data_IF_302038638578
#
_entry.id   IF_302038638578
#
_cell.length_a   1.000
_cell.length_b   1.000
_cell.length_c   1.000
_cell.angle_alpha   90.00
_cell.angle_beta   90.00
_cell.angle_gamma   90.00
#
_symmetry.space_group_name_H-M   'P 1'
#
loop_
_entity.id
_entity.type
_entity.pdbx_description
1 polymer ?
#
# COMPACT_ATOMS: atom_id res chain seq x y z
N UNK A 1 26.94 -0.08 10.24
CA UNK A 1 27.01 -0.63 8.86
C UNK A 1 25.22 -1.15 7.81
N UNK A 2 25.21 -0.31 6.82
CA UNK A 2 24.22 -0.49 5.96
C UNK A 2 23.81 -1.82 4.78
N UNK A 3 23.26 -2.25 5.23
CA UNK A 3 23.26 -3.53 4.26
C UNK A 3 22.92 -3.34 3.05
N UNK A 4 23.26 -2.37 2.27
CA UNK A 4 22.31 -2.22 0.80
C UNK A 4 21.25 -1.65 0.75
N UNK A 5 20.41 -1.51 1.99
CA UNK A 5 18.85 -0.79 2.14
C UNK A 5 18.71 0.31 1.49
N UNK A 6 17.73 0.75 1.34
CA UNK A 6 17.61 2.71 0.96
C UNK A 6 16.40 2.40 1.96
N UNK A 7 16.77 3.57 2.44
CA UNK A 7 16.02 4.27 3.76
C UNK A 7 14.76 5.15 3.30
N UNK A 8 14.93 4.93 2.17
CA UNK A 8 13.65 6.50 1.59
C UNK A 8 12.57 5.48 1.13
N UNK A 9 12.82 4.10 0.86
CA UNK A 9 11.75 3.63 0.45
C UNK A 9 10.65 2.61 1.89
N UNK A 10 12.05 2.66 2.90
CA UNK A 10 11.20 2.17 4.29
C UNK A 10 10.35 3.63 4.68
N UNK A 11 11.60 4.79 4.72
CA UNK A 11 10.18 5.78 4.75
C UNK A 11 8.89 6.33 4.05
N UNK A 12 8.92 6.11 3.10
CA UNK A 12 7.68 5.87 1.90
C UNK A 12 6.54 4.75 2.40
N UNK A 13 6.82 3.64 2.42
CA UNK A 13 6.58 2.46 3.01
C UNK A 13 5.79 3.10 4.19
N UNK A 14 6.56 3.68 5.28
CA UNK A 14 5.91 4.16 6.94
C UNK A 14 4.83 4.77 6.48
N UNK A 15 5.33 6.06 5.68
CA UNK A 15 3.92 7.13 5.41
C UNK A 15 2.99 6.47 4.98
N UNK A 16 2.46 5.62 3.97
CA UNK A 16 1.95 5.11 3.71
C UNK A 16 1.13 4.28 4.82
N UNK A 17 1.25 3.64 5.56
CA UNK A 17 0.91 2.54 6.76
C UNK A 17 0.05 3.68 7.08
N UNK A 18 0.68 4.90 7.96
CA UNK A 18 0.20 6.42 8.61
C UNK A 18 -1.26 6.56 7.85
N UNK A 19 -1.18 6.59 6.43
CA UNK A 19 -2.37 7.33 6.02
C UNK A 19 -3.22 5.99 5.78
N UNK A 20 -2.50 4.63 5.42
CA UNK A 20 -3.90 3.35 5.40
C UNK A 20 -4.39 3.32 6.29
N UNK A 21 -3.90 3.80 8.05
CA UNK A 21 -4.62 3.82 9.36
C UNK A 21 -5.78 5.18 9.62
N UNK A 22 -5.37 6.22 9.53
CA UNK A 22 -5.98 7.27 9.57
C UNK A 22 -7.41 7.33 8.33
N UNK A 23 -6.75 6.87 6.98
CA UNK A 23 -7.37 5.88 6.11
C UNK A 23 -9.03 5.40 6.26
N UNK A 24 -8.63 4.22 7.60
CA UNK A 24 -9.67 3.76 7.87
C UNK A 24 -10.51 3.67 9.13
N UNK A 25 -9.40 4.51 10.43
CA UNK A 25 -10.68 5.33 11.24
C UNK A 25 -11.82 6.32 10.68
N UNK A 26 -12.79 5.48 10.80
CA UNK A 26 -14.12 6.47 10.48
C UNK A 26 -14.20 7.83 11.53
N UNK A 27 -14.60 9.17 10.05
CA UNK A 27 -14.72 10.25 10.80
C UNK A 27 -13.42 11.05 11.42
N UNK A 28 -11.84 10.17 11.27
CA UNK A 28 -10.92 10.59 11.94
C UNK A 28 -10.47 12.01 10.90
N UNK A 29 -9.86 13.28 11.60
CA UNK A 29 -9.29 14.51 11.59
C UNK A 29 -8.42 14.49 10.58
N UNK A 30 -7.20 13.80 11.09
CA UNK A 30 -6.48 13.29 10.47
C UNK A 30 -6.49 12.71 9.22
N UNK A 31 -7.23 12.14 8.60
CA UNK A 31 -7.49 11.54 7.07
C UNK A 31 -7.87 12.41 5.99
N UNK A 32 -7.86 13.73 6.40
CA UNK A 32 -8.40 15.20 5.81
C UNK A 32 -6.75 15.45 5.30
N UNK A 33 -5.27 15.11 5.75
CA UNK A 33 -4.11 15.61 5.22
C UNK A 33 -3.18 14.19 4.58
N UNK A 34 -3.99 13.20 4.26
CA UNK A 34 -3.41 11.59 3.12
C UNK A 34 -4.14 12.20 1.73
N UNK A 35 -3.11 11.19 1.13
CA UNK A 35 -3.18 11.29 -0.48
C UNK A 35 -4.59 11.21 -0.95
N UNK A 36 -5.29 10.57 -0.28
CA UNK A 36 -6.60 10.39 -0.95
C UNK A 36 -7.54 11.73 -1.05
N UNK A 37 -7.07 12.44 -0.55
CA UNK A 37 -7.91 14.29 -0.34
C UNK A 37 -7.05 14.88 -1.48
N UNK A 38 -6.01 14.55 -1.85
CA UNK A 38 -4.94 15.91 -2.85
C UNK A 38 -5.01 15.35 -4.03
N UNK A 39 -5.09 14.07 -4.19
CA UNK A 39 -5.32 13.63 -5.94
C UNK A 39 -6.38 12.19 -6.10
N UNK A 40 -6.24 11.54 -7.29
CA UNK A 40 -6.89 10.25 -7.78
C UNK A 40 -6.52 9.10 -7.23
N UNK A 41 -5.39 9.22 -6.76
CA UNK A 41 -4.50 7.82 -6.11
C UNK A 41 -4.17 8.06 -4.64
N UNK A 42 -4.67 7.10 -4.12
CA UNK A 42 -4.15 7.00 -2.18
C UNK A 42 -2.41 6.02 -1.59
N UNK A 43 -2.74 6.02 -0.88
CA UNK A 43 -1.95 4.97 0.06
C UNK A 43 -1.96 3.65 -0.46
N UNK A 44 -2.33 2.66 -0.69
CA UNK A 44 -2.63 1.52 -1.62
C UNK A 44 -1.63 1.69 -3.19
N UNK A 45 -1.58 3.08 -3.65
CA UNK A 45 -0.74 2.71 -5.05
C UNK A 45 0.67 2.91 -4.45
N UNK A 46 1.10 3.36 -3.44
CA UNK A 46 2.56 3.30 -2.87
C UNK A 46 2.84 2.58 -2.09
N UNK A 47 1.72 2.11 -1.29
CA UNK A 47 1.98 0.43 -0.99
C UNK A 47 2.47 -0.29 -2.25
N UNK A 48 1.81 -1.40 -2.90
CA UNK A 48 1.83 -1.99 -4.02
C UNK A 48 3.31 -1.79 -4.90
N UNK A 49 3.35 -0.58 -5.07
CA UNK A 49 4.01 -0.12 -6.12
C UNK A 49 5.35 -0.19 -5.16
N UNK A 50 6.12 0.09 -4.03
CA UNK A 50 6.82 -0.34 -3.33
C UNK A 50 6.98 -1.44 -3.05
N UNK A 51 6.29 -2.15 -3.04
CA UNK A 51 6.06 -3.33 -2.78
C UNK A 51 7.30 -4.78 -3.77
N UNK A 52 6.62 -4.23 -4.72
CA UNK A 52 6.83 -4.78 -6.13
C UNK A 52 8.94 -4.38 -6.02
N UNK A 53 8.64 -2.70 -5.99
CA UNK A 53 10.11 -2.19 -6.26
C UNK A 53 11.17 -3.20 -5.12
N UNK A 54 10.49 -3.01 -3.91
CA UNK A 54 11.56 -3.80 -2.85
C UNK A 54 11.51 -5.54 -3.15
N UNK A 55 10.88 -5.90 -3.64
CA UNK A 55 10.82 -7.47 -3.62
C UNK A 55 11.75 -8.10 -5.00
N UNK A 56 11.84 -6.88 -6.02
CA UNK A 56 12.67 -7.07 -7.32
C UNK A 56 14.16 -6.67 -6.53
N UNK A 57 14.52 -5.92 -6.08
CA UNK A 57 15.42 -5.52 -5.49
C UNK A 57 15.98 -6.26 -4.13
N UNK A 58 15.51 -7.23 -4.25
CA UNK A 58 15.50 -7.90 -2.95
C UNK A 58 16.06 -9.34 -3.58
N UNK A 59 14.72 -9.90 -4.09
CA UNK A 59 14.78 -11.26 -4.79
C UNK A 59 15.50 -11.51 -6.16
N UNK A 60 15.45 -10.63 -6.72
CA UNK A 60 16.67 -10.32 -8.45
C UNK A 60 18.18 -10.51 -7.50
N UNK A 61 18.79 -9.78 -7.00
CA UNK A 61 19.59 -9.65 -6.06
C UNK A 61 20.29 -11.65 -5.47
N UNK A 62 19.07 -12.14 -5.06
CA UNK A 62 18.94 -13.50 -4.60
C UNK A 62 18.92 -14.55 -6.15
N UNK A 63 18.16 -14.40 -6.89
CA UNK A 63 18.40 -15.10 -7.99
C UNK A 63 19.98 -14.47 -8.95
N UNK A 64 20.82 -13.89 -8.66
CA UNK A 64 21.57 -13.99 -9.37
C UNK A 64 22.57 -14.37 -8.51
N UNK A 65 22.73 -14.40 -7.21
CA UNK A 65 23.90 -14.65 -6.01
C UNK A 65 23.50 -16.06 -5.92
N UNK A 66 22.50 -16.63 -5.53
CA UNK A 66 22.39 -17.81 -4.90
C UNK A 66 21.35 -18.80 -6.23
N UNK A 67 21.42 -17.81 -7.32
CA UNK A 67 20.57 -18.85 -8.02
C UNK A 67 18.78 -18.68 -8.28
N UNK A 68 18.05 -18.97 -9.81
CA UNK A 68 16.39 -18.66 -9.31
C UNK A 68 15.54 -19.43 -8.55
N UNK A 69 16.28 -20.77 -8.17
CA UNK A 69 15.50 -21.80 -7.36
C UNK A 69 15.39 -21.73 -6.17
N UNK A 70 16.89 -21.04 -5.90
CA UNK A 70 17.04 -20.27 -4.26
C UNK A 70 16.23 -19.07 -3.87
N UNK A 71 15.95 -17.97 -5.13
CA UNK A 71 14.98 -16.65 -5.30
C UNK A 71 13.73 -17.66 -4.59
N UNK A 72 13.02 -18.36 -5.47
CA UNK A 72 11.86 -18.82 -5.72
C UNK A 72 11.17 -19.38 -4.25
N UNK A 73 12.11 -20.01 -3.47
CA UNK A 73 12.15 -20.39 -2.45
C UNK A 73 11.87 -19.79 -1.36
N UNK A 74 12.62 -18.77 -1.56
CA UNK A 74 12.56 -17.61 -0.30
C UNK A 74 11.18 -16.77 -0.97
N UNK A 75 11.13 -16.48 -1.99
CA UNK A 75 9.65 -15.90 -2.29
C UNK A 75 8.74 -16.59 -1.69
N UNK A 76 8.21 -17.55 -2.09
CA UNK A 76 7.48 -18.45 -1.47
C UNK A 76 7.46 -18.59 -0.03
N UNK A 77 8.51 -18.91 0.90
CA UNK A 77 8.36 -18.72 1.89
C UNK A 77 7.96 -17.29 2.52
N UNK A 78 8.06 -16.15 1.98
CA UNK A 78 7.95 -15.14 2.27
C UNK A 78 6.13 -15.25 2.19
N UNK A 79 5.67 -15.38 0.58
CA UNK A 79 4.02 -15.65 0.80
C UNK A 79 3.40 -16.77 1.76
N UNK A 80 4.67 -17.51 2.22
CA UNK A 80 3.60 -18.20 2.90
C UNK A 80 3.38 -17.33 4.60
N UNK A 81 4.62 -16.94 4.62
CA UNK A 81 4.48 -15.93 6.09
C UNK A 81 3.42 -15.16 5.60
N UNK A 82 3.28 -14.31 4.76
CA UNK A 82 1.91 -13.37 4.85
C UNK A 82 0.73 -14.04 4.70
N UNK A 83 0.69 -15.13 4.02
CA UNK A 83 -0.51 -15.96 3.99
C UNK A 83 -1.18 -16.49 5.84
N UNK A 84 -0.01 -16.76 6.33
CA UNK A 84 0.23 -17.29 7.54
C UNK A 84 -0.84 -15.90 8.54
N UNK A 85 -0.11 -14.91 8.06
CA UNK A 85 -0.59 -13.58 9.29
C UNK A 85 -1.68 -12.74 8.75
N UNK A 86 -1.61 -13.28 7.36
CA UNK A 86 -3.55 -12.43 7.23
C UNK A 86 -4.74 -13.38 7.47
N UNK A 87 -4.71 -14.61 8.28
CA UNK A 87 -5.71 -15.80 8.56
C UNK A 87 -5.20 -15.49 10.35
N UNK A 88 -4.15 -15.21 10.73
CA UNK A 88 -3.71 -14.84 11.89
C UNK A 88 -4.89 -13.17 12.33
N UNK A 89 -4.36 -12.67 11.05
CA UNK A 89 -5.13 -11.31 11.68
C UNK A 89 -6.83 -11.21 11.24
N UNK A 90 -7.38 -11.88 10.14
CA UNK A 90 -8.64 -12.17 10.21
C UNK A 90 -9.54 -12.42 11.29
N UNK A 91 -9.18 -14.05 11.60
CA UNK A 91 -9.36 -14.26 13.29
C UNK A 91 -9.00 -13.38 14.57
N UNK A 92 -8.56 -12.92 14.59
CA UNK A 92 -8.21 -11.83 15.25
C UNK A 92 -9.42 -10.38 15.41
N UNK A 93 -9.48 -9.58 14.19
CA UNK A 93 -9.88 -9.00 13.39
C UNK A 93 -11.87 -8.88 13.36
N UNK A 94 -11.56 -10.64 13.69
CA UNK A 94 -13.28 -11.55 13.61
C UNK A 94 -13.68 -10.76 15.07
N UNK A 95 -12.76 -11.58 15.93
CA UNK A 95 -13.18 -11.31 17.77
C UNK A 95 -13.26 -10.05 18.04
N UNK A 96 -12.29 -8.81 17.45
CA UNK A 96 -12.82 -7.73 17.63
C UNK A 96 -13.99 -7.25 17.77
N UNK A 97 -14.25 -7.42 15.94
CA UNK A 97 -15.51 -6.38 15.45
C UNK A 97 -16.84 -7.38 16.61
N UNK A 98 -16.94 -8.40 16.77
CA UNK A 98 -17.89 -9.04 17.42
C UNK A 98 -17.61 -8.82 18.90
N UNK A 99 -16.85 -8.29 19.70
CA UNK A 99 -16.89 -7.39 20.66
C UNK A 99 -17.39 -6.44 20.76
N UNK A 100 -16.88 -5.42 19.91
CA UNK A 100 -17.04 -4.00 19.67
C UNK A 100 -18.79 -3.77 19.35
N UNK A 101 -19.09 -4.71 18.26
CA UNK A 101 -20.37 -4.57 17.63
C UNK A 101 -21.43 -4.82 19.26
N UNK A 102 -20.82 -5.84 20.05
CA UNK A 102 -21.64 -6.34 21.24
C UNK A 102 -21.57 -4.68 22.18
N UNK A 103 -20.66 -4.00 22.09
CA UNK A 103 -20.68 -2.92 23.05
C UNK A 103 -21.25 -1.27 22.56
N UNK A 104 -21.56 -1.39 21.57
CA UNK A 104 -21.76 -0.48 20.49
C UNK A 104 -23.36 -0.56 19.70
N UNK A 105 -24.25 -0.01 20.71
CA UNK A 105 -25.34 -0.59 20.04
C UNK A 105 -25.89 0.38 19.22
N UNK A 106 -24.96 2.05 18.76
CA UNK A 106 -25.22 2.64 17.82
C UNK A 106 -24.46 2.64 16.70
N UNK A 107 -23.94 1.38 15.96
CA UNK A 107 -23.45 1.25 15.07
C UNK A 107 -23.61 -0.45 15.03
N UNK A 108 -23.61 -0.54 13.50
CA UNK A 108 -23.31 -1.86 13.19
C UNK A 108 -22.06 -1.98 12.49
N UNK A 109 -21.09 -2.39 13.30
CA UNK A 109 -19.89 -2.94 13.08
C UNK A 109 -19.70 -4.23 12.41
N UNK A 110 -20.60 -4.93 12.61
CA UNK A 110 -20.28 -6.24 11.22
C UNK A 110 -20.86 -5.85 10.04
N UNK A 111 -21.50 -4.71 9.63
CA UNK A 111 -21.98 -4.20 8.79
C UNK A 111 -20.66 -3.64 7.41
N UNK A 112 -20.27 -2.47 8.79
CA UNK A 112 -19.54 -1.44 8.21
C UNK A 112 -18.07 -1.72 7.60
N UNK A 113 -17.88 -3.20 8.24
CA UNK A 113 -16.57 -4.04 8.19
C UNK A 113 -16.83 -5.18 6.97
N UNK A 114 -17.89 -5.24 6.67
CA UNK A 114 -18.09 -6.27 5.06
C UNK A 114 -18.31 -7.96 5.75
N UNK A 115 -18.92 -7.83 7.52
CA UNK A 115 -18.49 -9.50 7.93
C UNK A 115 -20.21 -9.97 8.30
N UNK A 116 -21.15 -8.96 7.60
CA UNK A 116 -22.12 -10.01 7.34
C UNK A 116 -22.86 -11.12 6.80
N UNK A 117 -21.62 -11.62 5.67
CA UNK A 117 -21.35 -13.06 5.04
C UNK A 117 -21.22 -13.63 5.68
N UNK A 118 -20.03 -13.44 6.57
CA UNK A 118 -19.32 -14.60 7.75
C UNK A 118 -20.64 -14.63 9.03
N UNK A 119 -21.45 -13.48 9.28
CA UNK A 119 -22.59 -13.85 10.23
C UNK A 119 -23.23 -14.75 9.63
N UNK A 120 -24.13 -14.63 8.69
CA UNK A 120 -24.73 -15.43 7.82
C UNK A 120 -24.31 -16.83 7.69
N UNK A 121 -23.00 -17.16 7.42
CA UNK A 121 -22.62 -18.54 6.98
C UNK A 121 -21.61 -18.97 7.09
N UNK A 122 -20.80 -18.96 8.52
CA UNK A 122 -19.58 -18.83 9.18
C UNK A 122 -18.59 -20.40 8.52
N UNK A 123 -19.88 -21.17 8.71
CA UNK A 123 -18.62 -22.16 8.33
C UNK A 123 -18.20 -21.98 6.45
N UNK A 124 -18.51 -21.78 5.61
CA UNK A 124 -18.25 -20.91 4.50
C UNK A 124 -17.75 -20.57 4.24
N UNK A 125 -17.60 -19.21 4.90
CA UNK A 125 -17.36 -17.75 5.16
C UNK A 125 -15.80 -18.26 5.39
N UNK A 126 -15.87 -19.27 6.70
CA UNK A 126 -14.33 -20.06 6.79
C UNK A 126 -13.86 -20.58 5.99
N UNK A 127 -13.99 -21.37 5.17
CA UNK A 127 -13.62 -21.93 3.86
C UNK A 127 -12.98 -21.23 2.77
N UNK A 128 -14.01 -19.69 2.59
CA UNK A 128 -13.63 -18.96 1.41
C UNK A 128 -12.32 -17.88 1.99
N UNK A 129 -12.62 -17.48 3.44
CA UNK A 129 -11.43 -17.14 4.15
C UNK A 129 -9.74 -17.70 3.77
N UNK A 130 -9.84 -19.31 4.00
CA UNK A 130 -8.44 -19.35 3.90
C UNK A 130 -8.23 -20.08 2.13
N UNK A 131 -9.18 -20.08 1.45
CA UNK A 131 -9.00 -19.74 -0.29
C UNK A 131 -8.60 -18.04 -0.66
N UNK A 132 -8.46 -16.88 0.05
CA UNK A 132 -8.62 -15.88 -0.31
C UNK A 132 -9.66 -14.96 -0.76
N UNK A 133 -10.82 -15.66 -0.68
CA UNK A 133 -11.79 -15.65 -1.14
C UNK A 133 -12.68 -14.50 -0.53
N UNK A 134 -12.86 -14.67 0.32
CA UNK A 134 -13.73 -13.78 1.80
C UNK A 134 -12.88 -13.04 2.43
N UNK A 135 -12.99 -11.46 2.44
CA UNK A 135 -12.08 -10.56 3.50
C UNK A 135 -12.94 -9.46 3.62
N UNK A 136 -12.87 -8.90 4.46
CA UNK A 136 -13.52 -7.86 5.41
C UNK A 136 -12.69 -6.62 4.76
N UNK A 137 -13.30 -5.69 4.84
CA UNK A 137 -12.60 -3.91 3.49
C UNK A 137 -11.42 -3.53 4.28
N UNK A 138 -11.41 -3.92 5.22
CA UNK A 138 -9.63 -3.84 6.28
C UNK A 138 -8.58 -4.25 5.53
N UNK A 139 -9.00 -5.50 5.58
CA UNK A 139 -8.00 -6.60 5.43
C UNK A 139 -7.59 -6.59 3.47
N UNK A 140 -8.26 -6.27 2.64
CA UNK A 140 -8.56 -6.55 1.11
C UNK A 140 -7.04 -6.25 0.36
N UNK A 141 -6.08 -5.39 0.91
CA UNK A 141 -4.55 -5.00 0.35
C UNK A 141 -3.90 -6.40 0.72
N UNK A 142 -3.94 -7.02 1.54
CA UNK A 142 -3.30 -8.43 1.94
C UNK A 142 -3.47 -9.78 0.96
N UNK A 143 -4.69 -9.91 0.72
CA UNK A 143 -4.42 -10.84 0.05
C UNK A 143 -4.03 -10.88 -1.91
N UNK A 144 -4.44 -9.54 -2.05
CA UNK A 144 -4.01 -9.28 -3.42
C UNK A 144 -2.11 -9.14 -3.12
N UNK A 145 -1.50 -8.67 -2.08
CA UNK A 145 0.00 -8.69 -1.93
C UNK A 145 0.51 -10.41 -1.79
N UNK A 146 -0.22 -11.08 -1.04
CA UNK A 146 0.00 -13.03 -1.60
C UNK A 146 0.02 -12.86 -2.61
N UNK A 147 -1.20 -12.49 -3.35
CA UNK A 147 -1.01 -13.13 -5.04
C UNK A 147 -0.19 -12.34 -5.50
N UNK A 148 0.31 -11.38 -6.12
CA UNK A 148 1.19 -10.76 -6.56
C UNK A 148 2.55 -11.14 -5.89
N UNK A 149 3.11 -11.60 -4.70
CA UNK A 149 4.20 -12.27 -3.97
C UNK A 149 4.25 -13.91 -4.68
N UNK A 150 3.19 -14.58 -4.70
CA UNK A 150 3.14 -15.86 -5.67
C UNK A 150 3.28 -16.04 -6.79
N UNK A 151 3.14 -14.40 -7.40
CA UNK A 151 3.19 -14.88 -9.36
C UNK A 151 4.87 -14.06 -9.17
N UNK A 152 5.18 -13.44 -8.36
CA UNK A 152 6.58 -13.27 -8.31
C UNK A 152 7.20 -14.07 -9.43
N UNK A 153 7.64 -15.28 -8.58
CA UNK A 153 8.69 -16.74 -9.49
C UNK A 153 8.14 -16.25 -11.00
N UNK A 154 7.31 -16.49 -11.23
CA UNK A 154 6.59 -16.42 -12.82
C UNK A 154 7.10 -14.71 -13.54
N UNK A 155 6.95 -14.10 -13.07
CA UNK A 155 7.06 -12.38 -13.23
C UNK A 155 8.57 -12.44 -13.39
N UNK A 156 9.40 -12.69 -12.17
CA UNK A 156 10.82 -11.82 -11.79
C UNK A 156 12.22 -12.13 -13.19
N UNK A 157 11.54 -13.62 -13.48
CA UNK A 157 12.63 -13.62 -14.91
C UNK A 157 12.23 -13.36 -16.22
N UNK A 158 11.35 -12.75 -16.17
CA UNK A 158 10.82 -12.18 -17.83
C UNK A 158 11.29 -10.51 -17.27
N UNK A 159 10.86 -9.78 -16.04
CA UNK A 159 11.36 -8.81 -15.51
C UNK A 159 13.28 -8.37 -15.40
N UNK A 160 13.90 -9.89 -15.23
CA UNK A 160 15.61 -9.63 -14.90
C UNK A 160 16.02 -9.69 -16.51
N UNK A 161 15.12 -10.48 -17.41
CA UNK A 161 16.09 -10.26 -19.10
C UNK A 161 15.63 -9.52 -19.59
N UNK A 162 14.09 -9.03 -19.55
CA UNK A 162 13.60 -8.18 -20.57
C UNK A 162 12.25 -7.35 -19.92
N UNK A 163 13.00 -6.74 -19.45
CA UNK A 163 12.08 -5.41 -18.16
C UNK A 163 10.84 -4.35 -19.13
N UNK A 164 10.96 -4.49 -20.49
CA UNK A 164 9.86 -3.78 -21.15
C UNK A 164 8.87 -5.01 -21.73
N UNK A 165 9.72 -6.45 -21.80
CA UNK A 165 8.56 -7.52 -22.10
C UNK A 165 7.35 -7.65 -20.63
N UNK A 166 8.31 -7.90 -19.64
CA UNK A 166 7.51 -7.85 -18.93
C UNK A 166 6.17 -6.39 -18.53
N UNK A 167 6.67 -5.50 -18.55
CA UNK A 167 5.59 -4.27 -18.85
C UNK A 167 4.20 -4.87 -20.22
N UNK A 168 4.98 -5.28 -20.93
CA UNK A 168 4.19 -5.19 -22.38
C UNK A 168 3.48 -6.15 -21.61
N UNK A 169 2.95 -7.24 -21.25
CA UNK A 169 2.63 -8.17 -20.95
C UNK A 169 2.11 -7.84 -19.68
N UNK A 170 2.25 -7.36 -18.74
CA UNK A 170 1.31 -7.00 -17.64
C UNK A 170 0.57 -5.73 -18.09
N UNK A 171 0.37 -4.84 -19.24
CA UNK A 171 -0.43 -4.02 -19.48
C UNK A 171 -1.33 -4.78 -20.17
N UNK A 172 -1.02 -6.02 -21.16
CA UNK A 172 -1.73 -6.77 -22.08
C UNK A 172 -2.83 -7.16 -21.34
N UNK A 173 -2.80 -7.77 -19.78
CA UNK A 173 -3.23 -8.10 -18.97
C UNK A 173 -4.36 -7.03 -18.33
N UNK A 174 -3.70 -5.69 -17.94
CA UNK A 174 -4.49 -4.79 -17.37
C UNK A 174 -5.70 -4.43 -18.12
N UNK A 175 -5.67 -4.23 -19.57
CA UNK A 175 -6.50 -3.65 -20.78
C UNK A 175 -7.01 -4.86 -20.72
N UNK A 176 -7.06 -6.54 -20.21
CA UNK A 176 -8.10 -7.32 -20.00
C UNK A 176 -9.92 -6.99 -18.81
N UNK A 177 -9.75 -5.84 -18.45
CA UNK A 177 -10.00 -5.21 -17.00
C UNK A 177 -11.26 -4.67 -18.13
N UNK A 178 -10.79 -3.59 -18.72
CA UNK A 178 -11.64 -2.46 -19.57
C UNK A 178 -12.38 -2.99 -20.75
N UNK A 179 -11.98 -4.08 -21.09
CA UNK A 179 -12.16 -4.93 -22.43
C UNK A 179 -13.08 -5.99 -22.28
N UNK A 180 -13.00 -6.89 -21.44
CA UNK A 180 -13.83 -8.26 -21.19
C UNK A 180 -14.02 -8.20 -19.77
N UNK A 181 -14.24 -7.05 -18.54
CA UNK A 181 -14.69 -7.19 -17.20
C UNK A 181 -13.63 -8.00 -16.48
N UNK A 182 -12.84 -8.39 -16.55
CA UNK A 182 -11.86 -9.33 -15.99
C UNK A 182 -11.64 -9.04 -14.31
N UNK A 183 -12.22 -9.62 -13.99
CA UNK A 183 -11.57 -9.39 -11.81
C UNK A 183 -11.78 -11.01 -11.25
N UNK A 184 -11.28 -11.36 -10.43
CA UNK A 184 -11.64 -12.38 -9.42
C UNK A 184 -13.07 -12.53 -9.01
N UNK A 185 -13.47 -13.46 -8.72
CA UNK A 185 -14.69 -13.43 -8.09
C UNK A 185 -14.27 -13.32 -6.46
N UNK A 186 -15.01 -13.11 -5.21
CA UNK A 186 -15.29 -13.03 -3.98
C UNK A 186 -15.70 -13.89 -3.48
N UNK A 187 -17.04 -14.76 -3.88
CA UNK A 187 -17.45 -15.80 -2.52
C UNK A 187 -18.21 -16.59 -3.64
N UNK A 188 -18.69 -17.76 -2.64
CA UNK A 188 -19.47 -18.23 -3.35
C UNK A 188 -21.12 -17.70 -3.35
N UNK A 189 -21.76 -17.42 -4.26
CA UNK A 189 -22.78 -15.77 -4.31
C UNK A 189 -22.71 -14.53 -4.73
N UNK A 190 -21.60 -14.15 -4.86
CA UNK A 190 -21.29 -13.07 -5.74
C UNK A 190 -20.15 -12.35 -5.30
N UNK A 191 -20.08 -11.33 -6.05
CA UNK A 191 -18.94 -10.51 -5.39
C UNK A 191 -17.63 -10.23 -6.52
N UNK A 192 -16.84 -8.87 -6.54
CA UNK A 192 -15.69 -8.93 -6.73
C UNK A 192 -14.47 -8.61 -5.84
N UNK A 193 -12.87 -9.01 -6.41
CA UNK A 193 -11.88 -8.82 -5.49
C UNK A 193 -12.13 -7.36 -5.98
N UNK A 194 -11.96 -6.26 -4.62
CA UNK A 194 -11.80 -5.09 -4.40
C UNK A 194 -10.57 -4.87 -4.91
N UNK A 195 -9.66 -4.71 -4.60
CA UNK A 195 -8.72 -4.50 -5.50
C UNK A 195 -8.45 -5.62 -6.43
N UNK A 196 -8.87 -5.51 -7.67
CA UNK A 196 -8.25 -6.10 -8.75
C UNK A 196 -7.57 -7.07 -9.20
N UNK A 197 -6.88 -8.31 -8.87
CA UNK A 197 -5.64 -8.32 -9.38
C UNK A 197 -5.02 -8.21 -10.73
N UNK A 198 -5.84 -8.51 -11.67
CA UNK A 198 -5.85 -8.39 -12.92
C UNK A 198 -5.03 -7.01 -13.25
N UNK A 199 -5.58 -5.91 -12.39
CA UNK A 199 -5.29 -4.17 -12.77
C UNK A 199 -4.41 -4.19 -12.21
N UNK A 200 -4.19 -4.48 -10.42
CA UNK A 200 -3.54 -3.91 -9.43
C UNK A 200 -2.26 -4.76 -9.87
N UNK A 201 -1.72 -5.62 -10.81
CA UNK A 201 -0.60 -6.44 -10.93
C UNK A 201 0.24 -5.00 -11.63
N UNK A 202 -0.10 -4.27 -12.30
CA UNK A 202 0.38 -3.56 -13.10
C UNK A 202 1.87 -2.85 -12.60
N UNK A 203 0.91 -1.66 -11.02
CA UNK A 203 1.47 -0.86 -10.29
C UNK A 203 2.59 -2.28 -9.81
N UNK A 204 2.43 -3.15 -9.74
CA UNK A 204 3.60 -3.84 -9.03
C UNK A 204 4.34 -3.78 -10.23
N UNK A 205 4.07 -4.35 -10.94
CA UNK A 205 5.45 -4.76 -12.55
C UNK A 205 6.07 -3.25 -12.92
N UNK A 206 5.78 -2.39 -12.56
CA UNK A 206 5.73 -1.30 -12.61
C UNK A 206 7.11 -0.96 -11.49
N UNK A 207 6.63 -1.19 -10.26
CA UNK A 207 7.51 -0.75 -9.39
C UNK A 207 8.73 -1.95 -9.43
N UNK A 208 8.73 -2.96 -9.87
CA UNK A 208 9.51 -4.15 -10.02
C UNK A 208 10.54 -3.59 -11.30
N UNK A 209 10.04 -2.79 -12.19
CA UNK A 209 10.86 -2.23 -13.84
C UNK A 209 11.73 -1.10 -12.98
N UNK A 210 10.90 -0.48 -12.03
CA UNK A 210 11.73 1.00 -11.69
C UNK A 210 13.15 0.72 -11.04
N UNK A 211 13.11 -0.58 -10.09
CA UNK A 211 13.67 -1.15 -9.53
C UNK A 211 15.09 -1.38 -10.02
N UNK A 212 14.83 -2.41 -11.02
CA UNK A 212 15.84 -2.45 -12.05
C UNK A 212 16.29 -1.34 -12.93
N UNK A 213 15.63 -0.48 -13.14
CA UNK A 213 15.92 0.85 -13.96
C UNK A 213 17.01 1.67 -13.09
N UNK A 214 16.58 1.35 -11.61
CA UNK A 214 17.19 2.23 -10.74
C UNK A 214 19.21 1.57 -10.42
N UNK A 215 18.94 0.73 -10.52
CA UNK A 215 20.24 -0.25 -10.35
C UNK A 215 21.14 -0.30 -11.21
N UNK A 216 20.75 0.10 -12.89
CA UNK A 216 21.67 0.33 -13.79
C UNK A 216 22.45 1.90 -13.36
N UNK A 217 23.96 2.08 -13.66
CA UNK A 217 25.08 2.50 -13.56
C UNK A 217 24.60 4.10 -14.58
N UNK A 218 24.66 5.33 -13.93
CA UNK A 218 23.95 6.26 -14.26
C UNK A 218 24.48 6.29 -15.82
N UNK A 219 24.08 6.41 -17.06
CA UNK A 219 24.90 6.32 -18.33
C UNK A 219 25.06 8.33 -17.87
N UNK A 220 26.31 8.23 -18.67
CA UNK A 220 26.54 9.41 -18.61
C UNK A 220 25.68 10.46 -19.16
N UNK A 221 25.43 11.39 -18.32
CA UNK A 221 24.28 12.31 -18.10
C UNK A 221 24.20 13.25 -18.74
N UNK A 222 24.01 13.82 -20.08
CA UNK A 222 23.90 15.35 -19.99
C UNK A 222 23.40 16.20 -19.06
N UNK A 223 23.75 17.42 -19.05
CA UNK A 223 23.74 18.50 -18.19
C UNK A 223 22.01 18.69 -17.24
N UNK A 224 22.17 18.13 -16.32
CA UNK A 224 21.13 18.15 -15.68
C UNK A 224 20.14 19.50 -15.60
N UNK A 225 19.56 19.52 -16.89
CA UNK A 225 18.56 20.75 -16.47
C UNK A 225 18.01 21.11 -15.64
N UNK A 226 17.93 22.39 -14.71
CA UNK A 226 17.31 22.64 -13.50
C UNK A 226 15.47 21.82 -14.06
N UNK A 227 14.92 21.51 -12.94
CA UNK A 227 13.86 20.52 -12.95
C UNK A 227 12.14 21.00 -13.41
N UNK A 228 12.86 22.17 -13.42
CA UNK A 228 11.72 23.76 -13.92
C UNK A 228 11.39 23.81 -15.62
N UNK A 229 13.02 23.10 -16.39
CA UNK A 229 12.97 23.35 -17.52
C UNK A 229 12.95 21.74 -18.32
N UNK A 230 12.48 20.60 -17.66
CA UNK A 230 11.94 19.22 -17.93
C UNK A 230 10.46 19.41 -18.05
N UNK A 231 10.35 19.59 -19.15
CA UNK A 231 8.75 19.63 -19.59
C UNK A 231 7.49 18.54 -19.70
N UNK A 232 8.33 17.12 -19.73
CA UNK A 232 7.95 16.18 -18.27
C UNK A 232 7.64 15.96 -16.79
N UNK A 233 8.66 17.26 -16.45
CA UNK A 233 7.96 17.50 -14.91
C UNK A 233 7.02 18.85 -15.09
N UNK A 234 7.27 19.48 -16.01
CA UNK A 234 5.82 20.56 -15.61
C UNK A 234 4.71 19.84 -16.04
N UNK A 235 4.55 19.20 -17.05
CA UNK A 235 3.26 18.02 -17.20
C UNK A 235 2.70 17.38 -16.18
N UNK A 236 3.53 16.94 -15.46
CA UNK A 236 3.71 15.81 -14.65
C UNK A 236 2.92 16.71 -13.36
N UNK A 237 3.62 17.76 -13.02
CA UNK A 237 3.31 18.61 -12.04
C UNK A 237 1.87 19.78 -11.98
N UNK A 238 1.41 19.80 -13.54
CA UNK A 238 0.41 20.64 -13.91
C UNK A 238 -0.43 19.51 -14.00
N UNK A 239 -0.65 18.58 -14.29
CA UNK A 239 -0.95 17.29 -14.04
C UNK A 239 -1.50 17.12 -12.31
N UNK A 240 -0.86 16.88 -11.41
CA UNK A 240 -1.00 16.38 -10.08
C UNK A 240 -2.32 17.70 -9.85
N UNK A 241 -1.61 18.88 -10.04
CA UNK A 241 -2.26 20.24 -9.75
C UNK A 241 -4.12 20.51 -9.95
N UNK A 242 -3.93 19.75 -10.99
CA UNK A 242 -5.28 19.50 -11.42
C UNK A 242 -5.86 18.25 -11.13
N UNK A 243 -5.43 17.53 -10.61
CA UNK A 243 -6.23 16.24 -10.09
C UNK A 243 -6.24 16.63 -8.41
N UNK A 244 -5.43 17.47 -8.16
CA UNK A 244 -5.62 17.92 -6.87
C UNK A 244 -6.66 18.67 -6.59
N UNK A 245 -7.01 19.77 -7.72
CA UNK A 245 -8.04 21.14 -7.76
C UNK A 245 -9.14 19.92 -7.93
N UNK A 246 -9.68 19.18 -8.79
CA UNK A 246 -10.65 18.61 -8.62
C UNK A 246 -11.16 17.52 -7.26
N UNK A 247 -10.25 17.09 -6.97
CA UNK A 247 -10.16 16.33 -5.64
C UNK A 247 -10.82 16.89 -4.54
N UNK A 248 -10.07 18.04 -4.14
CA UNK A 248 -10.67 19.64 -3.05
C UNK A 248 -12.19 19.40 -3.79
N UNK A 249 -12.11 19.30 -5.13
CA UNK A 249 -13.81 20.42 -5.47
C UNK A 249 -14.83 19.16 -5.06
N UNK A 250 -14.36 17.79 -5.25
CA UNK A 250 -15.58 16.86 -4.39
C UNK A 250 -15.76 17.21 -3.24
N UNK A 251 -15.51 17.98 -2.69
CA UNK A 251 -15.80 18.21 -1.15
C UNK A 251 -16.95 19.51 -1.32
N UNK A 252 -17.00 20.08 -2.53
CA UNK A 252 -17.93 21.12 -2.97
C UNK A 252 -19.03 20.72 -3.85
N UNK A 253 -19.71 19.73 -4.09
CA UNK A 253 -20.43 19.11 -5.37
C UNK A 253 -21.24 19.99 -6.39
N UNK A 254 -21.48 21.63 -6.02
CA UNK A 254 -22.59 22.16 -6.73
C UNK A 254 -21.01 23.18 -7.35
N UNK A 255 -19.90 23.25 -6.88
CA UNK A 255 -19.18 23.98 -7.31
C UNK A 255 -18.15 23.22 -8.36
N UNK A 256 -17.86 21.86 -8.12
CA UNK A 256 -17.77 20.77 -8.67
C UNK A 256 -18.41 20.85 -10.21
N UNK A 257 -20.03 20.54 -10.06
CA UNK A 257 -20.63 20.45 -11.24
C UNK A 257 -20.68 21.49 -12.36
N UNK A 258 -20.03 22.97 -11.63
CA UNK A 258 -20.17 24.07 -12.12
C UNK A 258 -19.43 24.48 -13.02
N UNK A 259 -18.15 23.92 -12.45
CA UNK A 259 -16.93 24.23 -12.93
C UNK A 259 -16.02 22.87 -14.08
N UNK A 260 -16.82 21.78 -13.44
CA UNK A 260 -16.46 20.62 -14.40
C UNK A 260 -17.34 20.27 -15.75
N UNK A 261 -16.86 20.54 -16.87
CA UNK A 261 -17.71 20.60 -18.47
C UNK A 261 -17.90 19.23 -17.79
N UNK A 262 -19.59 18.73 -18.54
CA UNK A 262 -20.05 17.42 -18.37
C UNK A 262 -19.28 16.95 -19.82
N UNK A 263 -18.69 16.46 -20.40
CA UNK A 263 -17.87 15.87 -21.24
C UNK A 263 -16.75 15.52 -20.27
N UNK A 264 -16.09 16.51 -20.02
CA UNK A 264 -14.48 16.05 -18.94
C UNK A 264 -15.28 14.83 -18.10
N UNK A 265 -16.79 15.18 -17.65
CA UNK A 265 -16.83 14.62 -16.16
C UNK A 265 -16.81 12.99 -16.74
N UNK A 266 -17.95 13.13 -17.96
CA UNK A 266 -17.97 11.42 -18.89
C UNK A 266 -16.84 10.60 -18.87
N UNK A 267 -15.69 11.44 -19.53
CA UNK A 267 -14.59 10.95 -19.72
C UNK A 267 -13.43 10.38 -18.54
N UNK A 268 -13.91 11.28 -17.21
CA UNK A 268 -12.84 10.82 -16.21
C UNK A 268 -13.69 10.02 -15.35
N UNK A 269 -15.07 10.32 -15.27
CA UNK A 269 -15.81 9.38 -14.22
C UNK A 269 -16.35 8.05 -15.00
N UNK A 270 -16.67 7.09 -13.61
CA UNK A 270 -15.83 6.75 -12.43
C UNK A 270 -14.46 6.57 -12.42
N UNK A 271 -13.94 7.30 -11.49
CA UNK A 271 -12.68 7.00 -11.16
C UNK A 271 -12.43 5.69 -9.85
N UNK A 272 -12.36 4.51 -10.86
CA UNK A 272 -12.41 3.15 -10.15
C UNK A 272 -11.35 3.19 -9.44
N UNK A 273 -11.49 2.64 -7.68
CA UNK A 273 -10.17 2.24 -7.33
C UNK A 273 -9.81 0.35 -7.91
N UNK A 274 -11.17 0.22 -8.15
CA UNK A 274 -11.36 -1.35 -7.82
C UNK A 274 -10.32 -2.16 -9.13
N UNK A 275 -10.69 -1.08 -10.21
CA UNK A 275 -10.36 -1.66 -11.42
C UNK A 275 -8.71 -0.87 -11.91
N UNK A 276 -8.58 0.11 -11.33
CA UNK A 276 -7.31 1.10 -11.24
C UNK A 276 -7.23 1.72 -12.47
N UNK A 277 -8.39 2.98 -12.60
CA UNK A 277 -8.76 3.28 -13.69
C UNK A 277 -7.72 4.21 -14.53
N UNK A 278 -7.21 4.12 -15.36
CA UNK A 278 -6.40 4.73 -16.10
C UNK A 278 -5.77 6.34 -15.68
N UNK A 279 -6.53 7.49 -15.57
CA UNK A 279 -6.49 8.55 -14.83
C UNK A 279 -5.73 8.20 -13.20
N UNK A 280 -5.95 7.13 -12.66
CA UNK A 280 -5.92 7.25 -11.24
C UNK A 280 -4.23 6.39 -11.19
N UNK A 281 -4.31 5.08 -12.15
CA UNK A 281 -2.79 5.16 -12.60
C UNK A 281 -1.68 6.13 -12.80
N UNK A 282 -1.96 7.10 -13.79
CA UNK A 282 -1.05 8.10 -14.41
C UNK A 282 -1.28 8.77 -13.41
N UNK A 283 -2.55 9.40 -12.33
CA UNK A 283 -2.19 10.07 -11.67
C UNK A 283 -0.60 9.62 -10.54
N UNK A 284 -1.12 8.32 -9.61
CA UNK A 284 0.14 7.84 -9.39
C UNK A 284 1.50 7.86 -9.62
N UNK A 285 1.73 7.87 -10.88
CA UNK A 285 2.79 7.29 -11.96
C UNK A 285 3.54 8.60 -11.65
N UNK A 286 3.02 10.25 -12.15
CA UNK A 286 3.33 11.52 -11.82
C UNK A 286 3.68 12.22 -10.52
N UNK A 287 2.81 11.29 -9.53
CA UNK A 287 2.98 11.64 -7.81
C UNK A 287 4.71 10.85 -7.91
N UNK A 288 4.94 9.85 -8.11
CA UNK A 288 5.95 8.85 -8.13
C UNK A 288 7.34 9.72 -8.54
N UNK A 289 6.99 10.19 -10.14
CA UNK A 289 7.58 10.58 -10.83
C UNK A 289 8.32 12.13 -10.24
N UNK A 290 7.76 12.76 -9.80
CA UNK A 290 7.70 14.27 -9.54
C UNK A 290 8.15 14.05 -7.82
N UNK A 291 7.88 13.45 -6.79
CA UNK A 291 8.61 13.02 -6.12
C UNK A 291 9.66 12.57 -5.55
N UNK A 292 9.93 11.96 -6.89
CA UNK A 292 11.65 11.06 -7.20
C UNK A 292 12.47 12.12 -7.21
N UNK A 293 12.33 12.97 -8.33
CA UNK A 293 13.07 14.15 -8.93
C UNK A 293 13.23 15.36 -7.60
N UNK A 294 12.24 15.44 -6.73
CA UNK A 294 12.30 15.97 -6.01
C UNK A 294 12.81 16.15 -4.93
N UNK A 295 13.09 14.87 -4.15
CA UNK A 295 13.96 13.65 -2.98
C UNK A 295 15.13 14.84 -3.08
N UNK A 296 15.71 15.31 -2.15
CA UNK A 296 16.76 15.94 -1.82
C UNK A 296 18.34 14.83 -2.07
N UNK A 297 19.23 15.08 -2.93
CA UNK A 297 20.14 14.59 -3.26
C UNK A 297 21.07 14.31 -1.65
N UNK A 298 20.90 15.37 -0.33
CA UNK A 298 21.75 14.63 0.95
C UNK A 298 20.40 13.63 1.28
N UNK A 299 21.70 12.97 2.18
CA UNK A 299 20.78 11.86 3.21
C UNK A 299 19.97 12.64 4.49
N UNK A 300 20.78 13.62 4.67
CA UNK A 300 21.06 14.40 6.16
C UNK A 300 18.98 14.46 6.19
N UNK A 301 18.00 14.65 5.47
CA UNK A 301 16.79 14.79 5.95
C UNK A 301 16.25 13.37 6.72
N UNK A 302 17.08 12.07 6.64
CA UNK A 302 16.67 10.85 6.94
C UNK A 302 17.18 10.74 8.44
N UNK A 303 17.84 11.48 8.83
CA UNK A 303 18.53 11.98 10.30
C UNK A 303 17.32 12.11 11.43
N UNK A 304 16.29 13.17 10.82
CA UNK A 304 15.41 13.70 11.56
C UNK A 304 14.57 12.52 12.76
N UNK A 305 14.78 12.47 13.73
CA UNK A 305 13.63 11.98 14.32
C UNK A 305 12.22 11.54 13.82
N UNK A 306 11.57 12.00 13.62
CA UNK A 306 10.34 12.04 12.92
C UNK A 306 10.63 10.73 11.60
N UNK A 307 11.31 11.06 10.65
CA UNK A 307 11.63 10.28 9.86
C UNK A 307 12.08 9.27 10.02
N UNK A 308 13.29 9.00 10.89
CA UNK A 308 13.65 7.84 10.85
C UNK A 308 12.47 6.69 11.82
N UNK A 309 11.45 7.28 12.88
CA UNK A 309 10.65 6.31 13.16
C UNK A 309 9.80 5.99 12.32
N UNK A 310 9.42 6.57 11.30
CA UNK A 310 8.65 6.64 9.81
C UNK A 310 9.53 5.51 9.06
N UNK A 311 10.46 5.88 8.85
CA UNK A 311 11.37 4.16 8.82
C UNK A 311 11.76 3.24 9.21
N UNK A 312 11.47 3.54 10.33
CA UNK A 312 11.38 1.83 11.44
C UNK A 312 9.65 1.11 11.09
N UNK A 313 8.65 1.76 10.87
CA UNK A 313 7.03 1.39 10.49
C UNK A 313 6.79 0.62 9.32
N UNK A 314 8.09 1.42 8.34
CA UNK A 314 7.91 1.00 7.15
C UNK A 314 8.65 -0.70 6.89
N UNK A 315 10.10 -0.53 7.90
CA UNK A 315 11.09 -1.69 7.45
C UNK A 315 9.94 -2.83 8.02
N UNK A 316 9.36 -2.56 9.26
CA UNK A 316 8.49 -3.58 10.08
C UNK A 316 6.84 -3.72 8.89
N UNK A 317 6.95 -3.35 7.98
CA UNK A 317 5.32 -3.37 7.28
C UNK A 317 4.23 -3.65 7.37
N UNK A 318 4.69 -5.22 7.57
CA UNK A 318 4.01 -6.35 7.73
C UNK A 318 2.96 -6.17 8.69
N UNK A 319 4.15 -6.15 10.34
CA UNK A 319 3.52 -6.07 11.56
C UNK A 319 2.93 -4.98 11.93
N UNK A 320 2.86 -3.87 11.50
CA UNK A 320 2.57 -2.38 11.62
C UNK A 320 1.20 -2.49 10.75
N UNK A 321 1.04 -2.96 9.49
CA UNK A 321 -0.13 -3.15 8.78
C UNK A 321 -1.01 -3.77 9.71
N UNK A 322 -0.95 -4.93 9.97
CA UNK A 322 -1.57 -6.00 10.78
C UNK A 322 -2.27 -5.31 12.41
N UNK A 323 -1.21 -4.49 12.77
CA UNK A 323 -1.71 -3.72 13.83
C UNK A 323 -2.42 -2.32 13.66
N UNK A 324 -2.54 -1.92 12.58
CA UNK A 324 -3.16 -0.78 11.78
C UNK A 324 -4.32 -1.28 11.73
N UNK A 325 -4.79 -2.59 11.39
CA UNK A 325 -6.09 -3.28 10.78
C UNK A 325 -6.73 -3.49 12.18
N UNK A 326 -5.74 -4.06 13.51
CA UNK A 326 -7.07 -4.46 14.53
C UNK A 326 -7.54 -3.15 14.94
N UNK A 327 -5.89 -2.17 14.99
CA UNK A 327 -6.24 -0.80 15.56
C UNK A 327 -7.89 -0.03 15.24
N UNK A 328 -8.16 -0.02 14.20
CA UNK A 328 -9.24 1.03 13.41
C UNK A 328 -10.16 0.42 13.91
N UNK A 329 -10.99 -0.79 13.92
CA UNK A 329 -12.05 -0.58 14.85
C UNK A 329 -12.31 -0.52 16.24
N UNK A 330 -11.07 -0.82 16.77
CA UNK A 330 -10.95 -0.50 18.34
C UNK A 330 -10.64 0.71 18.66
N UNK A 331 -10.46 1.88 17.70
CA UNK A 331 -10.52 3.40 17.62
C UNK A 331 -11.87 4.29 16.95
N UNK A 332 -12.71 3.28 16.29
CA UNK A 332 -13.71 3.75 16.09
C UNK A 332 -15.09 3.28 16.87
N UNK A 333 -15.12 1.76 17.70
CA UNK A 333 -15.62 1.73 18.53
C UNK A 333 -15.20 2.41 19.90
N UNK A 334 -14.15 3.06 20.33
CA UNK A 334 -13.93 3.85 21.24
C UNK A 334 -14.26 5.37 20.72
N UNK A 335 -14.58 5.88 19.55
CA UNK A 335 -15.23 6.82 19.42
C UNK A 335 -16.75 6.86 19.29
N UNK A 336 -17.71 5.94 18.91
CA UNK A 336 -18.86 5.59 18.99
C UNK A 336 -18.95 5.78 20.76
N UNK A 337 -18.07 5.29 21.84
CA UNK A 337 -18.75 5.51 23.11
C UNK A 337 -18.49 6.65 23.46
N UNK A 338 -17.86 7.56 22.81
CA UNK A 338 -17.69 8.81 23.07
C UNK A 338 -18.44 9.64 22.51
N UNK A 339 -19.68 9.16 22.00
CA UNK A 339 -20.29 10.27 20.83
C UNK A 339 -19.95 10.95 19.63
N UNK A 340 -19.04 10.20 19.24
CA UNK A 340 -18.09 10.87 18.37
C UNK A 340 -17.56 12.11 18.83
N UNK A 341 -17.50 12.55 19.50
CA UNK A 341 -16.33 13.65 19.92
C UNK A 341 -15.04 13.85 19.75
N UNK A 342 -15.07 15.48 19.19
CA UNK A 342 -13.48 15.77 18.43
C UNK A 342 -12.77 15.57 19.17
N UNK A 343 -12.51 15.64 19.76
CA UNK A 343 -11.22 15.24 21.34
C UNK A 343 -10.85 13.84 20.98
N UNK A 344 -12.01 13.19 21.10
CA UNK A 344 -11.59 11.68 21.23
C UNK A 344 -11.71 11.21 19.93
N UNK A 345 -11.93 11.84 19.10
CA UNK A 345 -11.18 11.35 17.38
C UNK A 345 -9.87 11.71 17.16
N UNK A 346 -9.56 13.02 17.98
CA UNK A 346 -7.87 13.04 17.90
C UNK A 346 -7.11 12.40 18.42
N UNK A 347 -7.43 12.03 19.66
CA UNK A 347 -6.92 11.27 20.52
C UNK A 347 -6.91 9.63 20.13
N UNK A 348 -8.06 9.11 19.80
CA UNK A 348 -7.77 7.65 18.86
C UNK A 348 -6.99 7.86 18.00
N UNK A 349 -7.23 8.20 17.17
CA UNK A 349 -6.14 8.50 15.72
C UNK A 349 -4.68 8.67 16.48
N UNK A 350 -4.12 9.44 17.57
CA UNK A 350 -2.62 9.83 18.01
C UNK A 350 -2.48 8.87 18.76
N UNK A 351 -3.61 8.14 19.40
CA UNK A 351 -2.88 6.70 20.16
C UNK A 351 -2.63 5.64 19.12
N UNK A 352 -3.28 5.25 18.17
CA UNK A 352 -3.40 4.64 16.62
C UNK A 352 -1.62 4.48 16.78
N UNK A 353 -1.59 5.68 16.02
CA UNK A 353 -0.09 6.28 15.63
C UNK A 353 1.08 5.84 17.18
N UNK A 354 0.96 6.07 17.86
CA UNK A 354 1.75 6.14 19.15
C UNK A 354 1.78 4.33 19.58
N UNK A 355 1.15 3.65 19.07
CA UNK A 355 1.22 1.87 19.45
C UNK A 355 1.99 1.87 18.37
N UNK A 356 1.15 2.06 17.10
CA UNK A 356 2.26 1.51 15.59
C UNK A 356 3.62 2.30 15.84
N UNK A 357 3.78 3.35 16.54
CA UNK A 357 5.32 3.41 16.64
C UNK A 357 6.62 2.98 17.75
N UNK A 358 5.10 2.27 19.24
CA UNK A 358 6.09 1.60 20.40
C UNK A 358 6.09 0.19 19.60
N UNK A 359 5.53 -0.54 18.69
CA UNK A 359 5.77 -1.75 18.48
C UNK A 359 6.59 -1.77 17.30
N UNK A 360 7.02 -0.78 16.44
CA UNK A 360 8.38 -1.01 15.52
C UNK A 360 9.44 -0.61 16.30
N UNK A 361 9.26 0.27 17.37
CA UNK A 361 10.67 0.53 18.20
C UNK A 361 11.04 -1.01 18.96
N UNK A 362 9.81 -1.62 19.63
CA UNK A 362 9.84 -2.84 20.35
C UNK A 362 10.47 -3.92 19.25
N UNK A 363 10.38 -3.91 18.19
CA UNK A 363 10.73 -5.06 16.99
C UNK A 363 12.38 -4.50 16.68
N UNK A 364 12.51 -3.48 16.30
CA UNK A 364 13.74 -3.20 16.21
C UNK A 364 14.66 -3.38 17.50
N UNK A 365 14.03 -3.13 18.84
CA UNK A 365 14.71 -3.57 19.69
C UNK A 365 14.97 -4.95 20.01
N UNK A 366 13.97 -5.83 19.88
CA UNK A 366 14.30 -7.65 20.25
C UNK A 366 15.18 -8.09 18.82
N UNK A 367 15.06 -7.17 17.41
CA UNK A 367 16.24 -7.64 16.40
C UNK A 367 17.39 -7.42 17.03
N UNK A 368 17.93 -6.06 17.54
CA UNK A 368 18.94 -5.66 18.23
C UNK A 368 19.68 -6.42 19.45
N UNK A 369 18.84 -7.05 19.94
CA UNK A 369 18.88 -7.89 21.25
C UNK A 369 19.36 -9.50 20.95
N UNK A 370 18.28 -9.84 19.86
CA UNK A 370 18.81 -11.06 18.85
C UNK A 370 20.10 -11.45 18.04
N UNK A 371 20.43 -10.33 17.85
CA UNK A 371 21.53 -10.45 17.35
C UNK A 371 22.59 -10.75 17.78
N UNK A 372 23.87 -11.98 17.26
CA UNK A 372 24.82 -12.31 18.18
C UNK A 372 26.03 -10.50 18.05
N UNK A 373 25.98 -9.80 18.84
CA UNK A 373 27.69 -8.88 19.05
C UNK A 373 28.45 -9.37 18.02
N UNK A 374 28.81 -8.85 17.27
CA UNK A 374 29.85 -9.12 16.29
C UNK A 374 31.43 -8.78 17.31
N UNK A 375 32.28 -9.83 17.41
CA UNK A 375 33.25 -10.16 18.27
C UNK A 375 34.27 -8.89 17.50
N UNK A 376 34.36 -7.98 18.32
CA UNK A 376 35.39 -7.00 18.05
C UNK A 376 36.52 -7.88 17.91
N UNK A 377 37.17 -8.07 17.08
CA UNK A 377 38.91 -8.32 16.26
C UNK A 377 39.56 -7.13 17.04
N UNK A 378 40.08 -7.72 18.41
CA UNK A 378 40.77 -6.89 18.89
C UNK A 378 42.43 -7.12 18.33
N UNK A 379 42.49 -6.05 17.14
CA UNK A 379 43.68 -5.91 16.52
C UNK A 379 44.64 -5.91 17.56
N UNK A 380 45.59 -6.79 17.96
CA UNK A 380 46.86 -6.73 18.60
C UNK A 380 48.07 -6.95 18.09
#
# INVERSE_FOLDING_TARGET
>A
MTNGRDHRIDFFRGLALIFIFWDHVPANPFAQLTLRNFGFSDAAEVFVFLAGYAAVLAYGRVAQRDGYVVACLRILRRTWVLYVAHIFLLTLLMGIVFVANNHVETRDMVREMGLEYFVGNPQQALADELLLRFKPNLTDPLPLYILLMGALPLILPILLRNAALAIGLSIALYLMVPLLGWNLRAYEGGGYWYFNPVAWQLIFVLGGAFALHTQRAPIAKNPIRPIWQQPLFLVAAAYLLMAGVITVLWKFPDVHNALLPTALAELIYPISKTDLSPVRLLHFLALAYVVAKMLPTSLYWLDNWPVQQTCRMGRYSLEIFCLGVLLAPLADMANALADDAWQMRVITALLGLGLMLLLSNWLELNKRLGSPKAARMVEV
#
